data_IF_397472557194
#
_entry.id   IF_397472557194
#
_cell.length_a   1.000
_cell.length_b   1.000
_cell.length_c   1.000
_cell.angle_alpha   90.00
_cell.angle_beta   90.00
_cell.angle_gamma   90.00
#
_symmetry.space_group_name_H-M   'P 1'
#
loop_
_entity.id
_entity.type
_entity.pdbx_description
1 polymer ?
#
# COMPACT_ATOMS: atom_id res chain seq x y z
N UNK A 1 4.95 -10.30 -16.95
CA UNK A 1 4.11 -10.26 -15.37
C UNK A 1 4.48 -8.72 -14.63
N UNK A 2 3.74 -8.43 -13.26
CA UNK A 2 3.71 -7.13 -12.82
C UNK A 2 3.79 -7.37 -11.38
N UNK A 3 4.66 -6.09 -10.74
CA UNK A 3 5.11 -6.26 -8.82
C UNK A 3 4.49 -4.74 -8.70
N UNK A 4 3.65 -5.12 -7.85
CA UNK A 4 3.28 -3.69 -6.97
C UNK A 4 4.56 -3.47 -5.89
N UNK A 5 5.16 -2.21 -6.02
CA UNK A 5 5.57 -1.53 -5.13
C UNK A 5 5.12 -0.84 -4.13
N UNK A 6 5.80 -0.48 -3.30
CA UNK A 6 5.05 0.54 -2.17
C UNK A 6 5.71 1.21 -1.08
N UNK A 7 5.89 1.97 -0.95
CA UNK A 7 6.93 2.99 -0.15
C UNK A 7 5.45 4.50 0.67
N UNK A 8 6.31 4.79 1.68
CA UNK A 8 6.25 6.20 1.98
C UNK A 8 6.66 7.22 1.90
N UNK A 9 6.49 8.36 1.64
CA UNK A 9 7.41 9.61 1.70
C UNK A 9 6.84 10.54 2.89
N UNK A 10 7.65 11.30 3.70
CA UNK A 10 7.19 12.20 4.45
C UNK A 10 6.58 13.75 3.75
N UNK A 11 5.59 13.65 4.29
CA UNK A 11 4.62 15.17 4.14
C UNK A 11 4.29 16.42 5.22
N UNK A 12 4.31 17.64 4.87
CA UNK A 12 4.07 18.75 5.84
C UNK A 12 2.81 18.47 6.40
N UNK A 13 2.67 18.22 7.56
CA UNK A 13 1.53 18.07 8.23
C UNK A 13 0.72 19.39 8.19
N UNK A 14 0.01 19.41 7.12
CA UNK A 14 -0.68 20.52 7.22
C UNK A 14 -1.98 20.53 6.10
N UNK A 15 -3.39 20.92 7.03
CA UNK A 15 -4.52 21.25 6.07
C UNK A 15 -4.13 22.11 4.46
N UNK A 16 -4.46 21.58 3.41
CA UNK A 16 -4.66 22.60 2.57
C UNK A 16 -5.98 22.95 2.03
N UNK A 17 -6.66 24.04 1.10
CA UNK A 17 -7.82 24.07 0.50
C UNK A 17 -7.58 23.46 -0.47
N UNK A 18 -7.98 22.70 -1.19
CA UNK A 18 -8.17 22.12 -2.79
C UNK A 18 -9.40 22.51 -3.85
N UNK A 19 -8.76 23.54 -4.13
CA UNK A 19 -10.06 24.29 -5.08
C UNK A 19 -10.74 23.60 -6.50
N UNK A 20 -10.39 22.54 -6.67
CA UNK A 20 -10.81 21.94 -7.85
C UNK A 20 -12.08 20.86 -6.59
N UNK A 21 -11.82 20.41 -5.83
CA UNK A 21 -12.71 19.82 -5.27
C UNK A 21 -13.67 20.67 -3.89
N UNK A 22 -13.28 22.21 -4.17
CA UNK A 22 -13.54 23.23 -3.12
C UNK A 22 -13.46 22.53 -1.47
N UNK A 23 -12.74 21.42 -1.54
CA UNK A 23 -12.39 20.76 -0.35
C UNK A 23 -11.19 21.06 0.37
N UNK A 24 -11.19 20.14 1.76
CA UNK A 24 -9.93 20.19 2.78
C UNK A 24 -9.15 18.99 2.37
N UNK A 25 -7.60 18.99 1.84
CA UNK A 25 -6.80 18.11 1.54
C UNK A 25 -6.28 17.91 2.69
N UNK A 26 -4.57 16.72 2.79
CA UNK A 26 -4.16 16.44 4.15
C UNK A 26 -4.44 15.93 5.14
N UNK A 27 -5.74 15.59 4.78
CA UNK A 27 -6.47 14.76 5.97
C UNK A 27 -5.91 13.12 5.93
N UNK A 28 -5.86 12.34 7.08
CA UNK A 28 -5.58 10.78 6.81
C UNK A 28 -6.41 9.96 6.62
N UNK A 29 -5.93 8.90 5.90
CA UNK A 29 -7.17 8.36 5.26
C UNK A 29 -8.02 7.47 6.59
N UNK A 30 -7.42 6.77 7.42
CA UNK A 30 -7.30 6.18 8.61
C UNK A 30 -8.75 7.12 8.88
N UNK A 31 -8.55 8.19 9.61
CA UNK A 31 -9.66 8.91 10.66
C UNK A 31 -10.63 9.75 10.07
N UNK A 32 -10.21 10.29 8.25
CA UNK A 32 -10.87 11.29 7.69
C UNK A 32 -12.57 10.67 7.69
N UNK A 33 -12.48 9.53 7.83
CA UNK A 33 -13.90 9.04 6.83
C UNK A 33 -15.39 9.24 7.51
N UNK A 34 -14.77 10.18 8.87
CA UNK A 34 -15.87 10.54 10.16
C UNK A 34 -16.33 11.68 9.94
N UNK A 35 -16.07 12.01 8.56
CA UNK A 35 -16.11 13.66 8.17
C UNK A 35 -16.15 13.90 6.73
N UNK A 36 -17.15 14.76 6.34
CA UNK A 36 -17.28 15.52 5.27
C UNK A 36 -15.85 16.18 4.27
N UNK A 37 -14.74 15.98 3.96
CA UNK A 37 -13.73 17.30 2.82
C UNK A 37 -14.39 18.17 2.83
N UNK A 38 -15.33 18.42 2.28
CA UNK A 38 -16.10 19.23 1.07
C UNK A 38 -16.65 20.53 1.92
N UNK A 39 -16.25 22.00 1.14
CA UNK A 39 -16.41 23.29 2.08
C UNK A 39 -18.00 23.68 1.50
N UNK A 40 -18.65 22.82 1.65
CA UNK A 40 -20.14 23.61 0.88
C UNK A 40 -20.72 25.02 2.06
N UNK A 41 -20.48 24.95 2.92
CA UNK A 41 -20.83 25.97 3.61
C UNK A 41 -19.50 26.64 4.61
N UNK A 42 -19.85 27.71 5.15
CA UNK A 42 -18.75 28.08 6.87
C UNK A 42 -18.70 27.25 7.78
N UNK A 43 -20.07 26.67 7.96
CA UNK A 43 -20.42 25.77 9.13
C UNK A 43 -19.20 24.26 8.61
N UNK A 44 -19.10 24.30 7.46
CA UNK A 44 -18.71 22.79 6.99
C UNK A 44 -16.66 23.10 7.13
N UNK A 45 -16.31 24.72 7.08
CA UNK A 45 -14.91 24.43 7.81
C UNK A 45 -15.07 24.82 9.51
N UNK A 46 -15.85 24.64 9.97
CA UNK A 46 -15.70 25.13 11.04
C UNK A 46 -15.85 23.20 11.82
N UNK A 47 -16.68 22.66 11.30
CA UNK A 47 -16.76 21.34 11.79
C UNK A 47 -15.50 20.28 11.14
N UNK A 48 -14.93 20.32 10.23
CA UNK A 48 -13.75 19.88 10.00
C UNK A 48 -12.61 20.73 10.87
N UNK A 49 -12.66 21.70 11.58
CA UNK A 49 -11.47 22.82 12.41
C UNK A 49 -11.81 21.93 14.03
N UNK A 50 -13.06 21.84 14.04
CA UNK A 50 -13.05 21.00 15.39
C UNK A 50 -12.94 19.69 15.37
N UNK A 51 -13.26 18.91 14.56
CA UNK A 51 -12.81 17.16 14.10
C UNK A 51 -11.69 17.04 14.49
N UNK A 52 -10.26 18.30 13.73
CA UNK A 52 -8.90 18.04 13.83
C UNK A 52 -8.67 18.71 15.40
N UNK A 53 -9.00 19.66 16.72
CA UNK A 53 -8.87 19.97 17.41
C UNK A 53 -8.78 18.99 18.60
N UNK A 54 -10.50 18.63 18.64
CA UNK A 54 -10.78 17.34 18.99
C UNK A 54 -9.90 15.96 19.05
N UNK A 55 -9.25 15.85 17.78
CA UNK A 55 -8.54 14.71 17.53
C UNK A 55 -9.05 13.37 16.90
N UNK A 56 -10.31 13.97 15.98
CA UNK A 56 -11.48 12.92 15.65
C UNK A 56 -11.07 12.76 14.24
N UNK A 57 -10.11 13.41 13.87
CA UNK A 57 -9.86 13.26 12.30
C UNK A 57 -8.02 14.20 12.28
N UNK A 58 -7.20 13.48 11.58
CA UNK A 58 -5.96 13.67 11.77
C UNK A 58 -5.12 14.34 10.61
N UNK A 59 -4.43 15.19 11.28
CA UNK A 59 -3.49 15.73 9.53
C UNK A 59 -2.69 14.40 9.29
N UNK A 60 -2.28 13.89 7.87
CA UNK A 60 -1.33 13.27 7.32
C UNK A 60 -0.25 13.75 7.39
N UNK A 61 0.95 12.82 8.18
CA UNK A 61 2.20 12.81 7.74
C UNK A 61 3.77 12.62 6.91
N UNK A 62 2.58 11.31 6.65
CA UNK A 62 3.71 10.80 5.61
C UNK A 62 2.22 10.09 4.16
N UNK A 63 2.92 9.75 3.67
CA UNK A 63 1.91 8.85 2.64
C UNK A 63 2.53 7.99 1.73
N UNK A 64 1.26 7.12 1.98
CA UNK A 64 1.72 5.07 1.31
C UNK A 64 1.64 5.41 -0.04
N UNK A 65 2.71 5.22 -0.93
CA UNK A 65 2.61 5.18 -2.27
C UNK A 65 2.63 3.79 -2.93
N UNK A 66 1.44 3.08 -3.90
CA UNK A 66 1.46 1.88 -4.01
C UNK A 66 1.76 2.21 -5.68
N UNK A 67 3.07 1.99 -6.53
CA UNK A 67 3.17 2.09 -7.72
C UNK A 67 3.15 0.25 -8.56
N UNK A 68 2.43 0.57 -9.64
CA UNK A 68 2.34 -0.50 -10.72
C UNK A 68 3.51 -1.02 -11.52
N UNK A 69 4.51 -1.71 -11.40
CA UNK A 69 5.67 -1.71 -12.41
C UNK A 69 5.43 -3.19 -13.68
N UNK A 70 5.66 -2.82 -14.86
CA UNK A 70 5.49 -3.96 -15.69
C UNK A 70 7.16 -4.42 -15.68
N UNK A 71 7.02 -5.67 -15.73
CA UNK A 71 8.19 -6.77 -15.98
C UNK A 71 8.72 -6.66 -17.57
N UNK A 72 9.77 -5.26 -18.05
CA UNK A 72 10.51 -5.28 -19.06
C UNK A 72 10.15 -3.77 -19.57
N UNK A 73 9.51 -3.06 -18.27
CA UNK A 73 9.45 -1.39 -18.82
C UNK A 73 10.38 -1.10 -17.51
N UNK A 74 10.84 0.11 -17.93
CA UNK A 74 11.17 1.15 -16.80
C UNK A 74 10.25 2.34 -15.92
N UNK A 75 9.67 1.92 -16.21
CA UNK A 75 8.12 3.17 -15.91
C UNK A 75 7.58 2.49 -14.66
N UNK A 76 6.83 3.29 -13.49
CA UNK A 76 6.20 2.93 -12.43
C UNK A 76 4.97 3.84 -12.67
N UNK A 77 3.66 3.23 -11.86
CA UNK A 77 2.52 4.08 -12.47
C UNK A 77 1.58 3.62 -11.54
N UNK A 78 1.55 5.23 -10.74
CA UNK A 78 0.81 5.29 -9.42
C UNK A 78 -0.53 4.62 -9.69
N UNK A 79 -0.91 3.85 -8.32
CA UNK A 79 -2.49 3.29 -8.61
C UNK A 79 -2.80 3.63 -7.24
N UNK A 80 -2.06 3.76 -6.04
CA UNK A 80 -2.76 4.24 -4.96
C UNK A 80 -1.82 4.83 -4.25
N UNK A 81 -2.43 6.45 -3.50
CA UNK A 81 -1.90 7.09 -2.83
C UNK A 81 -2.57 7.66 -1.43
N UNK A 82 -2.17 7.24 -0.46
CA UNK A 82 -3.06 6.98 1.34
C UNK A 82 -2.35 7.97 1.97
N UNK A 83 -2.93 8.74 2.24
CA UNK A 83 -2.19 9.75 3.45
C UNK A 83 -2.18 9.27 4.89
N UNK A 84 -0.88 9.04 5.26
CA UNK A 84 -1.16 8.29 6.72
C UNK A 84 -1.20 9.20 8.26
N UNK A 85 -1.05 8.90 8.83
CA UNK A 85 -0.57 9.45 10.49
C UNK A 85 0.17 8.96 11.50
N UNK A 86 0.45 7.84 10.79
CA UNK A 86 1.60 6.55 11.74
C UNK A 86 0.44 6.17 12.79
N UNK A 87 -0.75 6.17 13.08
CA UNK A 87 -1.83 5.38 14.10
C UNK A 87 -2.26 4.23 13.07
N UNK A 88 -1.66 3.55 11.68
CA UNK A 88 -2.09 2.27 11.67
C UNK A 88 -1.20 1.22 12.18
N UNK A 89 -2.22 0.48 12.58
CA UNK A 89 -2.03 -1.11 12.49
C UNK A 89 -1.20 -2.12 11.04
N UNK A 90 -0.77 -3.24 12.09
CA UNK A 90 -0.61 -4.04 10.67
C UNK A 90 -1.62 -4.63 10.37
N UNK A 91 -3.25 -4.81 10.79
CA UNK A 91 -4.52 -4.75 9.58
C UNK A 91 -5.30 -3.83 8.99
N UNK A 92 -4.87 -2.77 8.97
CA UNK A 92 -4.69 -1.57 8.14
C UNK A 92 -4.00 -1.99 7.60
N UNK A 93 -2.56 -1.89 7.26
CA UNK A 93 -1.61 -2.48 6.33
C UNK A 93 -2.38 -3.98 6.00
N UNK A 94 -2.74 -4.70 5.44
CA UNK A 94 -3.36 -5.82 5.41
C UNK A 94 -4.28 -5.40 4.67
N UNK A 95 -5.57 -3.98 5.08
CA UNK A 95 -6.43 -3.80 4.57
C UNK A 95 -5.78 -3.07 2.83
N UNK A 96 -4.88 -2.43 2.96
CA UNK A 96 -4.59 -1.81 2.02
C UNK A 96 -3.91 -2.67 0.93
N UNK A 97 -3.47 -3.52 1.27
CA UNK A 97 -2.41 -4.68 0.42
C UNK A 97 -3.91 -5.71 -0.23
N UNK A 98 -4.46 -5.87 0.50
CA UNK A 98 -5.70 -6.61 0.07
C UNK A 98 -6.27 -5.83 -1.10
N UNK A 99 -7.43 -4.87 -0.42
CA UNK A 99 -7.48 -3.83 -1.49
C UNK A 99 -6.52 -3.41 -2.88
N UNK A 100 -5.48 -3.22 -2.71
CA UNK A 100 -4.48 -2.53 -4.15
C UNK A 100 -4.73 -4.16 -5.16
N UNK A 101 -4.26 -5.31 -4.51
CA UNK A 101 -4.58 -6.70 -5.15
C UNK A 101 -5.57 -7.12 -5.17
N UNK A 102 -6.59 -7.43 -4.50
CA UNK A 102 -8.28 -7.51 -5.27
C UNK A 102 -8.64 -6.44 -6.23
N UNK A 103 -8.04 -5.02 -6.34
CA UNK A 103 -8.67 -4.00 -7.50
C UNK A 103 -7.68 -4.45 -8.97
N UNK A 104 -6.69 -4.69 -8.74
CA UNK A 104 -5.64 -5.39 -9.96
C UNK A 104 -6.24 -6.34 -10.55
N UNK A 105 -6.96 -6.96 -9.62
CA UNK A 105 -7.23 -8.70 -10.42
C UNK A 105 -9.01 -8.30 -10.89
N UNK A 106 -10.02 -7.35 -9.96
CA UNK A 106 -10.65 -7.52 -10.60
C UNK A 106 -11.51 -6.25 -11.53
N UNK A 107 -10.34 -5.91 -11.95
CA UNK A 107 -10.00 -4.69 -12.94
C UNK A 107 -9.50 -5.33 -14.26
N UNK A 108 -9.36 -6.54 -14.95
CA UNK A 108 -9.25 -7.48 -15.78
C UNK A 108 -7.64 -6.66 -15.98
N UNK A 109 -7.07 -6.24 -15.37
CA UNK A 109 -5.43 -5.90 -15.55
C UNK A 109 -4.43 -7.08 -15.92
N UNK A 110 -5.10 -8.41 -15.16
CA UNK A 110 -4.40 -9.19 -15.37
C UNK A 110 -4.16 -9.68 -17.26
N UNK A 111 -5.23 -9.36 -17.94
CA UNK A 111 -5.61 -10.04 -18.91
C UNK A 111 -4.92 -8.88 -19.82
N UNK A 112 -4.78 -7.75 -19.35
CA UNK A 112 -4.21 -6.84 -20.54
C UNK A 112 -2.78 -6.61 -20.26
N UNK A 113 -2.00 -6.30 -18.85
CA UNK A 113 -0.78 -6.22 -18.17
C UNK A 113 -0.16 -7.29 -18.13
N UNK A 114 -1.10 -8.36 -17.57
CA UNK A 114 0.13 -10.03 -17.50
C UNK A 114 -0.34 -10.19 -15.53
N UNK A 115 -0.15 -11.04 -15.30
CA UNK A 115 -0.35 -11.95 -13.69
C UNK A 115 0.68 -10.87 -13.14
N UNK A 116 -0.02 -10.47 -11.58
CA UNK A 116 0.81 -10.10 -10.49
C UNK A 116 1.31 -11.04 -10.37
N UNK A 117 2.84 -10.66 -9.95
CA UNK A 117 4.15 -11.82 -9.38
C UNK A 117 4.38 -11.93 -8.45
N UNK A 118 4.48 -10.86 -7.81
CA UNK A 118 5.01 -9.70 -6.82
C UNK A 118 4.93 -8.60 -6.04
N UNK A 119 4.41 -8.51 -4.65
CA UNK A 119 4.88 -7.34 -3.72
C UNK A 119 5.84 -7.11 -3.24
N UNK A 120 6.68 -5.79 -3.67
CA UNK A 120 7.74 -5.38 -2.78
C UNK A 120 7.09 -3.90 -2.03
N UNK A 121 7.79 -3.91 -0.53
CA UNK A 121 7.87 -2.90 0.33
C UNK A 121 9.26 -2.82 0.83
N UNK A 122 9.32 -1.62 1.92
CA UNK A 122 10.93 -1.27 2.36
C UNK A 122 10.46 -2.44 3.75
N UNK A 123 11.20 -2.52 4.51
CA UNK A 123 11.57 -3.05 5.96
C UNK A 123 10.51 -2.55 6.68
N UNK A 124 9.61 -1.85 6.47
CA UNK A 124 8.71 -0.85 7.88
C UNK A 124 7.92 -2.63 8.85
N UNK A 125 8.27 -2.42 10.60
CA UNK A 125 7.65 -3.76 10.81
C UNK A 125 5.75 -3.94 10.96
N UNK A 126 5.17 -2.89 10.29
CA UNK A 126 4.00 -2.95 10.15
C UNK A 126 3.82 -3.66 8.92
N UNK A 127 4.53 -3.13 7.60
CA UNK A 127 4.12 -3.69 6.07
C UNK A 127 5.07 -5.06 6.32
N UNK A 128 5.96 -5.68 7.35
CA UNK A 128 6.73 -6.74 7.10
C UNK A 128 5.76 -7.60 7.84
N UNK A 129 4.57 -7.49 8.81
CA UNK A 129 4.03 -8.17 9.56
C UNK A 129 2.71 -8.66 8.50
N UNK A 130 2.30 -7.05 7.82
CA UNK A 130 0.95 -7.54 7.10
C UNK A 130 1.76 -8.29 5.69
N UNK A 131 2.33 -8.65 5.05
CA UNK A 131 2.52 -8.61 4.08
C UNK A 131 3.48 -10.16 4.06
N UNK A 132 3.64 -10.83 5.53
CA UNK A 132 4.00 -12.15 5.63
C UNK A 132 2.98 -13.21 6.02
N UNK A 133 2.39 -12.11 6.34
CA UNK A 133 0.74 -12.82 6.75
C UNK A 133 -0.13 -12.73 5.37
N UNK A 134 -0.05 -12.54 4.61
CA UNK A 134 -0.93 -12.46 3.40
C UNK A 134 -0.04 -12.96 2.16
N UNK A 135 1.36 -12.90 2.27
CA UNK A 135 1.93 -13.83 0.87
C UNK A 135 2.60 -14.32 1.24
N UNK A 136 3.06 -15.55 2.86
CA UNK A 136 4.27 -16.45 2.92
C UNK A 136 2.86 -17.57 4.07
N UNK A 137 2.17 -17.72 3.16
CA UNK A 137 1.14 -18.81 3.73
C UNK A 137 0.64 -19.94 2.65
N UNK A 138 0.79 -19.96 1.69
CA UNK A 138 0.47 -21.23 0.83
C UNK A 138 1.76 -21.78 0.43
N UNK A 139 2.01 -23.16 1.19
CA UNK A 139 3.44 -23.99 0.48
C UNK A 139 3.18 -23.98 -0.99
N UNK A 140 4.25 -23.86 -1.95
CA UNK A 140 3.98 -23.62 -3.25
C UNK A 140 3.90 -25.31 -3.45
N UNK A 141 3.17 -25.64 -4.78
CA UNK A 141 2.57 -26.59 -5.15
C UNK A 141 4.07 -27.63 -5.96
N UNK A 142 4.40 -29.13 -5.99
CA UNK A 142 4.96 -29.50 -6.31
C UNK A 142 4.76 -29.66 -8.02
N UNK A 143 3.54 -29.37 -8.66
CA UNK A 143 3.32 -29.73 -9.75
C UNK A 143 3.75 -27.94 -10.29
N UNK A 144 3.88 -26.92 -9.84
CA UNK A 144 3.97 -25.76 -10.21
C UNK A 144 5.63 -25.40 -10.84
N UNK A 145 5.81 -24.69 -12.25
CA UNK A 145 6.99 -24.44 -12.33
C UNK A 145 7.76 -24.13 -11.61
N UNK A 146 7.13 -22.57 -11.10
CA UNK A 146 8.37 -22.37 -9.70
C UNK A 146 8.79 -23.42 -8.35
N UNK A 147 8.16 -24.42 -8.12
CA UNK A 147 8.46 -25.14 -7.33
C UNK A 147 9.47 -25.97 -7.74
N UNK A 148 9.91 -26.13 -9.54
CA UNK A 148 10.90 -26.84 -9.98
C UNK A 148 11.92 -26.09 -10.03
N UNK A 149 12.18 -24.78 -9.87
CA UNK A 149 12.91 -23.30 -9.76
C UNK A 149 13.44 -23.37 -8.55
N UNK A 150 12.91 -22.75 -7.43
CA UNK A 150 13.03 -22.66 -6.17
C UNK A 150 13.15 -24.26 -5.21
N UNK A 151 13.04 -25.50 -5.99
CA UNK A 151 13.21 -26.38 -4.75
C UNK A 151 14.53 -26.80 -4.84
N UNK A 152 15.53 -26.61 -5.79
CA UNK A 152 16.87 -26.71 -6.04
C UNK A 152 17.66 -25.60 -5.13
N UNK A 153 17.42 -24.64 -4.42
CA UNK A 153 17.76 -23.14 -4.27
C UNK A 153 17.68 -23.38 -2.44
N UNK A 154 18.61 -23.89 -1.54
CA UNK A 154 18.49 -24.20 -0.40
C UNK A 154 18.54 -22.76 0.22
N UNK A 155 17.72 -22.48 0.99
CA UNK A 155 17.31 -20.95 2.01
C UNK A 155 16.51 -20.03 1.10
N UNK A 156 15.84 -20.25 0.35
CA UNK A 156 14.76 -19.65 -0.24
C UNK A 156 13.01 -19.63 0.13
N UNK A 157 12.79 -19.26 0.37
CA UNK A 157 11.16 -19.40 0.81
C UNK A 157 10.50 -19.77 -0.08
N UNK A 158 9.60 -21.38 0.42
CA UNK A 158 9.28 -21.82 -0.84
C UNK A 158 6.96 -21.86 -0.34
N UNK A 159 7.11 -20.51 0.20
CA UNK A 159 5.80 -20.20 0.77
C UNK A 159 4.91 -19.33 -0.13
N UNK A 160 3.88 -18.55 -0.74
CA UNK A 160 3.82 -17.66 -1.37
C UNK A 160 2.04 -17.46 -0.82
N UNK A 161 1.77 -16.15 -1.49
CA UNK A 161 0.23 -15.41 -1.50
C UNK A 161 -0.90 -16.64 -1.99
N UNK A 162 -1.83 -15.76 -2.29
CA UNK A 162 -2.72 -16.57 -2.83
C UNK A 162 -2.56 -16.10 -4.83
N UNK A 163 -2.33 -16.93 -5.79
CA UNK A 163 -2.48 -16.99 -6.73
C UNK A 163 -0.57 -17.14 -6.88
N UNK A 164 0.11 -17.36 -6.05
CA UNK A 164 1.49 -17.96 -6.10
C UNK A 164 2.37 -15.99 -6.16
N UNK A 165 1.56 -14.99 -5.66
CA UNK A 165 2.09 -13.78 -5.75
C UNK A 165 3.03 -13.98 -4.38
N UNK A 166 4.55 -13.82 -4.51
CA UNK A 166 5.48 -13.94 -3.90
C UNK A 166 5.99 -12.26 -3.32
N UNK A 167 6.44 -12.12 -1.82
CA UNK A 167 6.45 -10.66 -1.23
C UNK A 167 8.10 -10.66 -1.15
N UNK A 168 8.95 -9.16 -1.19
CA UNK A 168 9.81 -9.12 -1.82
C UNK A 168 10.03 -8.03 -0.78
N UNK A 169 11.04 -7.72 -0.07
CA UNK A 169 12.13 -6.16 0.53
C UNK A 169 13.14 -5.99 0.16
N UNK A 170 13.20 -4.52 -0.05
CA UNK A 170 14.19 -3.90 -0.65
C UNK A 170 15.64 -3.57 0.25
N UNK A 171 16.22 -4.87 -0.64
CA UNK A 171 17.29 -4.94 0.19
C UNK A 171 18.86 -4.02 0.33
N UNK A 172 18.69 -2.98 -0.04
CA UNK A 172 19.01 -1.69 0.19
C UNK A 172 18.90 -1.11 1.95
N UNK A 173 17.56 -1.85 2.01
CA UNK A 173 17.39 -1.43 3.83
C UNK A 173 18.21 -2.26 4.57
N UNK A 174 18.37 -3.19 3.86
CA UNK A 174 19.36 -4.19 4.74
C UNK A 174 21.03 -3.51 5.25
N UNK A 175 21.65 -3.21 4.03
CA UNK A 175 22.91 -2.76 4.05
C UNK A 175 23.17 -1.40 4.61
N UNK A 176 21.65 -0.25 4.64
CA UNK A 176 21.51 0.76 5.74
C UNK A 176 21.47 0.93 7.10
N UNK A 177 21.25 -0.51 7.78
CA UNK A 177 21.40 -0.72 8.80
C UNK A 177 22.89 -1.28 9.68
N UNK A 178 24.34 -0.69 8.93
CA UNK A 178 25.27 -0.48 9.06
C UNK A 178 26.34 0.93 9.14
#
# INVERSE_FOLDING_TARGET
GVSLLIDETALEEAAIYMSDANGVGGLCWLHSHVIDPSLHTYQSALNITHALQEGHVHLAKEVTVVGLHLFGEDTVYPILVAPTCKSEDAGDMETVLTLVTNAYKDTGSPAIVGPLWSIATDGDALRCKAGHKLFVKNKIPISSDLFGILSNLPGLNMFTGNDMVTLDFDFKHVFKHK
#
